data_IF_514413964189
#
_entry.id   IF_514413964189
#
_cell.length_a   1.000
_cell.length_b   1.000
_cell.length_c   1.000
_cell.angle_alpha   90.00
_cell.angle_beta   90.00
_cell.angle_gamma   90.00
#
_symmetry.space_group_name_H-M   'P 1'
#
loop_
_entity.id
_entity.type
_entity.pdbx_description
1 polymer ?
#
# COMPACT_ATOMS: atom_id res chain seq x y z
N UNK A 1 8.99 -6.00 7.11
CA UNK A 1 9.88 -4.39 6.74
C UNK A 1 9.16 -4.07 6.27
N UNK A 2 9.11 -2.35 6.03
CA UNK A 2 8.52 -1.58 5.25
C UNK A 2 9.74 -0.54 4.55
N UNK A 3 9.65 -0.24 3.43
CA UNK A 3 10.44 1.28 3.01
C UNK A 3 10.13 2.25 3.46
N UNK A 4 10.61 3.31 4.48
CA UNK A 4 10.42 4.31 4.07
C UNK A 4 11.30 5.37 4.55
N UNK A 5 11.44 6.55 3.32
CA UNK A 5 12.59 7.11 3.50
C UNK A 5 13.86 6.58 2.95
N UNK A 6 13.97 5.74 1.96
CA UNK A 6 14.85 5.16 1.88
C UNK A 6 15.71 4.22 2.72
N UNK A 7 14.97 3.85 3.90
CA UNK A 7 15.61 2.98 5.17
C UNK A 7 14.46 1.76 5.23
N UNK A 8 14.73 0.64 5.22
CA UNK A 8 14.17 -0.51 5.71
C UNK A 8 13.56 -0.82 7.10
N UNK A 9 11.94 -0.66 7.73
CA UNK A 9 11.93 -0.37 8.99
C UNK A 9 11.21 -1.58 9.15
N UNK A 10 11.07 -2.02 10.80
CA UNK A 10 10.40 -3.40 11.10
C UNK A 10 8.67 -2.54 11.61
N UNK A 11 8.35 -3.33 10.79
CA UNK A 11 6.65 -3.44 11.12
C UNK A 11 6.19 -3.90 12.87
N UNK A 12 6.13 -3.58 13.80
CA UNK A 12 5.74 -3.95 14.93
C UNK A 12 4.69 -5.48 14.76
N UNK A 13 5.41 -6.35 15.78
CA UNK A 13 4.14 -7.32 16.07
C UNK A 13 3.43 -6.63 17.15
N UNK A 14 2.33 -6.84 16.78
CA UNK A 14 1.44 -6.86 18.05
C UNK A 14 0.46 -7.72 18.07
N UNK A 15 0.44 -8.58 19.56
CA UNK A 15 -0.17 -9.76 19.63
C UNK A 15 -1.65 -9.76 19.48
N UNK A 16 -2.66 -10.16 18.65
CA UNK A 16 -4.10 -9.90 18.64
C UNK A 16 -4.26 -9.06 17.32
N UNK A 17 -3.33 -8.01 16.74
CA UNK A 17 -3.86 -7.19 15.76
C UNK A 17 -3.77 -7.87 14.54
N UNK A 18 -4.08 -7.01 13.84
CA UNK A 18 -4.16 -7.06 12.11
C UNK A 18 -3.03 -5.71 11.44
N UNK A 19 -1.83 -6.13 10.72
CA UNK A 19 -1.49 -4.92 10.24
C UNK A 19 -2.19 -5.24 8.26
N UNK A 20 -2.71 -3.79 8.47
CA UNK A 20 -3.13 -3.14 7.30
C UNK A 20 -2.27 -2.51 6.41
N UNK A 21 -1.95 -2.65 5.02
CA UNK A 21 -1.51 -2.23 4.25
C UNK A 21 -2.24 -1.36 3.39
N UNK A 22 -2.27 -0.07 2.86
CA UNK A 22 -2.08 0.61 1.69
C UNK A 22 -1.68 -0.45 0.55
N UNK A 23 -2.16 -0.93 -0.67
CA UNK A 23 -1.81 -0.90 -1.73
C UNK A 23 -2.21 -0.26 -2.92
N UNK A 24 -1.86 0.08 -4.07
CA UNK A 24 -1.68 0.74 -5.22
C UNK A 24 -3.17 1.36 -6.14
N UNK A 25 -4.14 0.34 -5.62
CA UNK A 25 -5.31 0.41 -5.57
C UNK A 25 -6.19 2.08 -5.24
N UNK A 26 -5.21 1.54 -3.54
CA UNK A 26 -6.14 2.98 -2.63
C UNK A 26 -5.36 4.10 -3.03
N UNK A 27 -3.55 3.99 -3.00
CA UNK A 27 -3.32 4.99 -3.64
C UNK A 27 -3.91 5.87 -4.27
N UNK A 28 -4.39 5.03 -6.21
CA UNK A 28 -5.20 5.74 -7.40
C UNK A 28 -6.33 6.57 -6.53
N UNK A 29 -7.17 5.62 -6.04
CA UNK A 29 -8.32 5.84 -4.98
C UNK A 29 -8.50 7.21 -4.16
N UNK A 30 -7.16 7.45 -4.25
CA UNK A 30 -7.30 8.47 -2.89
C UNK A 30 -6.33 9.61 -3.44
N UNK A 31 -6.42 9.72 -5.01
CA UNK A 31 -5.16 10.63 -5.46
C UNK A 31 -3.97 10.82 -5.04
N UNK A 32 -3.52 9.65 -4.73
CA UNK A 32 -2.17 9.80 -4.04
C UNK A 32 -2.37 10.14 -2.40
N UNK A 33 -2.82 10.75 -2.09
CA UNK A 33 -3.03 11.03 -0.42
C UNK A 33 -2.48 10.20 0.60
N UNK A 34 -2.84 8.66 -0.11
CA UNK A 34 -2.17 7.74 0.66
C UNK A 34 -1.12 6.70 -0.24
N UNK A 35 -0.06 7.01 0.36
CA UNK A 35 0.72 6.09 -0.68
C UNK A 35 1.07 4.72 -0.02
N UNK A 36 1.26 4.17 -1.70
CA UNK A 36 1.75 2.25 -1.39
C UNK A 36 3.08 1.88 -0.67
N UNK A 37 3.19 1.53 0.18
CA UNK A 37 4.84 1.51 0.56
C UNK A 37 5.38 -0.22 -0.08
N UNK A 38 6.77 -0.17 -0.44
CA UNK A 38 7.31 -1.39 -0.83
C UNK A 38 7.51 -2.28 0.80
N UNK A 39 7.24 -3.41 0.65
CA UNK A 39 7.35 -3.99 1.89
C UNK A 39 7.91 -5.55 1.49
N UNK A 40 8.86 -5.94 2.54
CA UNK A 40 9.36 -7.51 2.13
C UNK A 40 9.36 -8.13 3.65
N UNK A 41 9.08 -9.46 3.26
CA UNK A 41 9.01 -10.63 4.36
C UNK A 41 10.47 -11.14 4.65
N UNK A 42 10.98 -11.14 5.76
CA UNK A 42 12.56 -11.33 5.88
C UNK A 42 12.57 -12.84 6.54
N UNK A 43 13.50 -13.81 6.22
CA UNK A 43 14.03 -14.70 6.78
C UNK A 43 14.28 -14.70 8.19
N UNK A 44 14.19 -15.62 9.15
CA UNK A 44 14.84 -15.39 10.46
C UNK A 44 15.44 -17.20 10.58
N UNK A 45 17.01 -17.04 11.33
CA UNK A 45 17.40 -18.51 10.96
C UNK A 45 16.68 -19.69 12.54
N UNK A 46 16.26 -18.89 13.56
CA UNK A 46 15.90 -19.33 14.60
C UNK A 46 14.44 -19.43 14.71
N UNK A 47 13.17 -18.93 14.09
CA UNK A 47 12.12 -19.37 14.08
C UNK A 47 11.46 -19.06 12.84
N UNK A 48 10.52 -20.14 12.91
CA UNK A 48 8.94 -19.96 11.56
C UNK A 48 7.98 -19.09 11.88
N UNK A 49 8.30 -18.16 11.06
CA UNK A 49 6.86 -17.38 10.93
C UNK A 49 5.74 -17.78 10.00
N UNK A 50 4.66 -17.83 10.33
CA UNK A 50 3.55 -18.64 8.88
C UNK A 50 2.65 -16.68 8.92
N UNK A 51 2.17 -16.65 8.01
CA UNK A 51 0.80 -15.52 7.74
C UNK A 51 -0.02 -15.62 6.60
N UNK A 52 -0.96 -15.16 7.32
CA UNK A 52 -1.91 -14.89 5.53
C UNK A 52 -2.52 -13.74 5.54
N UNK A 53 -2.29 -13.33 4.08
CA UNK A 53 -2.61 -12.14 3.93
C UNK A 53 -4.04 -12.40 2.84
N UNK A 54 -5.43 -11.07 2.98
CA UNK A 54 -6.38 -11.46 2.29
C UNK A 54 -5.96 -10.30 1.63
N UNK A 55 -6.40 -9.76 0.52
CA UNK A 55 -6.20 -8.73 -0.35
C UNK A 55 -7.34 -8.43 -1.38
N UNK A 56 -8.36 -7.48 -0.41
CA UNK A 56 -9.08 -6.66 -1.27
C UNK A 56 -9.14 -5.45 -2.45
N UNK A 57 -8.90 -5.97 -3.49
CA UNK A 57 -8.90 -5.46 -4.80
C UNK A 57 -10.57 -5.54 -5.59
N UNK A 58 -10.19 -4.65 -7.12
CA UNK A 58 -11.28 -4.42 -7.48
C UNK A 58 -11.37 -6.09 -8.90
N UNK A 59 -12.03 -6.23 -9.49
CA UNK A 59 -12.40 -7.46 -10.48
C UNK A 59 -11.28 -6.75 -11.67
N UNK A 60 -10.72 -7.66 -12.15
CA UNK A 60 -9.60 -7.84 -13.10
C UNK A 60 -9.67 -6.71 -14.04
N UNK A 61 -10.74 -6.75 -14.70
CA UNK A 61 -11.40 -6.05 -15.84
C UNK A 61 -12.12 -4.71 -15.15
N UNK A 62 -12.01 -4.46 -14.05
CA UNK A 62 -12.49 -2.85 -13.61
C UNK A 62 -11.53 -2.06 -13.51
N UNK A 63 -11.59 -0.53 -14.29
CA UNK A 63 -10.38 0.51 -13.74
C UNK A 63 -10.45 0.79 -12.70
N UNK A 64 -9.34 1.36 -12.22
CA UNK A 64 -9.40 2.59 -11.05
C UNK A 64 -9.23 4.20 -11.80
N UNK A 65 -9.41 4.66 -11.00
CA UNK A 65 -9.25 6.42 -10.82
C UNK A 65 -9.95 6.49 -9.56
N UNK A 66 -8.71 8.23 -9.13
CA UNK A 66 -9.11 8.86 -8.27
C UNK A 66 -10.79 9.21 -8.13
N UNK A 67 -11.51 9.12 -6.58
CA UNK A 67 -12.44 9.55 -6.19
C UNK A 67 -12.70 11.12 -7.18
N UNK A 68 -13.84 11.25 -7.20
CA UNK A 68 -14.15 12.49 -7.76
C UNK A 68 -14.38 13.54 -6.86
N UNK A 69 -14.75 12.92 -5.80
CA UNK A 69 -14.22 13.68 -4.47
C UNK A 69 -13.04 14.57 -4.23
N UNK A 70 -12.07 13.90 -4.62
CA UNK A 70 -10.30 13.79 -3.91
C UNK A 70 -9.93 14.54 -5.75
N UNK A 71 -10.53 14.61 -6.68
CA UNK A 71 -10.05 15.30 -8.02
C UNK A 71 -10.07 16.64 -7.57
N UNK A 72 -9.17 17.33 -7.40
CA UNK A 72 -9.37 18.79 -7.52
C UNK A 72 -7.98 19.29 -8.88
N UNK A 73 -8.67 20.39 -9.81
CA UNK A 73 -8.01 20.61 -11.18
C UNK A 73 -6.85 21.14 -10.92
N UNK A 74 -6.03 20.77 -9.88
CA UNK A 74 -4.69 20.69 -9.93
C UNK A 74 -3.65 19.73 -9.65
N UNK A 75 -4.00 18.94 -8.73
CA UNK A 75 -3.44 17.71 -8.65
C UNK A 75 -3.28 16.39 -9.90
N UNK A 76 -4.63 16.34 -10.96
CA UNK A 76 -4.85 15.31 -11.54
C UNK A 76 -3.42 15.16 -12.52
N UNK A 77 -3.06 16.35 -12.84
CA UNK A 77 -1.91 16.60 -14.39
C UNK A 77 -0.44 16.04 -13.86
N UNK A 78 -0.37 16.14 -12.28
CA UNK A 78 0.96 15.64 -11.78
C UNK A 78 0.95 14.11 -11.70
N UNK A 79 0.24 13.77 -11.01
CA UNK A 79 0.23 11.87 -10.83
C UNK A 79 0.06 11.14 -11.77
N UNK A 80 -0.46 11.57 -13.52
CA UNK A 80 -0.01 10.27 -14.78
C UNK A 80 1.20 10.69 -14.86
N UNK A 81 1.95 11.80 -14.91
CA UNK A 81 3.64 11.77 -15.09
C UNK A 81 4.62 11.39 -14.18
N UNK A 82 4.11 10.82 -12.81
CA UNK A 82 5.17 10.26 -11.98
C UNK A 82 5.50 8.75 -11.88
N UNK A 83 5.10 8.16 -12.27
CA UNK A 83 5.43 6.74 -12.45
C UNK A 83 6.12 6.33 -13.68
#
# INVERSE_FOLDING_TARGET
MVAEDGAWRLAPELRGALQVNVGDHFEVLSNGSYKSLVHRATLRRDTTRISIASLHCLGMDDKMGPAEELVDNEQYEDWVQRK
#
